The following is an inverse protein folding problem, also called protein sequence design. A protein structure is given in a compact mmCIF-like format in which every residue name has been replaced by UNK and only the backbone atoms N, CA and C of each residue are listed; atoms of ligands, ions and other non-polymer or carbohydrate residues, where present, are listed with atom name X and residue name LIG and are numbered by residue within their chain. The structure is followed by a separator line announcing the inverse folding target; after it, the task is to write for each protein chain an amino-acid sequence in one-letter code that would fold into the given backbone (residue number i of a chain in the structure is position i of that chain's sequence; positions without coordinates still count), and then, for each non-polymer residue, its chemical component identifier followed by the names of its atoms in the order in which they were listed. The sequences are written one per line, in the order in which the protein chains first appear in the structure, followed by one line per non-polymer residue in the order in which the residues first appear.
data_IF_756004941152
#
_entry.id   IF_756004941152
#
_cell.length_a   1.000
_cell.length_b   1.000
_cell.length_c   1.000
_cell.angle_alpha   90.00
_cell.angle_beta   90.00
_cell.angle_gamma   90.00
#
_symmetry.space_group_name_H-M   'P 1'
#
loop_
_entity.id
_entity.type
_entity.pdbx_description
1 polymer ?
#
# COMPACT_ATOMS: atom_id res chain seq x y z
N UNK A 1 -38.16 37.11 -7.34
CA UNK A 1 -36.72 36.57 -7.63
C UNK A 1 -36.43 36.15 -9.01
N UNK A 2 -35.54 36.56 -9.08
CA UNK A 2 -34.37 36.77 -11.00
C UNK A 2 -33.94 35.54 -10.82
N UNK A 3 -34.22 34.75 -12.12
CA UNK A 3 -33.80 33.06 -12.31
C UNK A 3 -32.14 33.23 -12.14
N UNK A 4 -31.36 34.46 -12.33
CA UNK A 4 -29.91 34.89 -12.26
C UNK A 4 -29.76 35.18 -10.64
N UNK A 5 -30.31 35.10 -9.48
CA UNK A 5 -30.70 35.53 -7.80
C UNK A 5 -30.69 33.81 -7.68
N UNK A 6 -31.31 33.20 -8.20
CA UNK A 6 -31.57 31.70 -7.97
C UNK A 6 -30.05 30.72 -8.59
N UNK A 7 -29.89 31.12 -9.86
CA UNK A 7 -28.69 30.47 -10.51
C UNK A 7 -26.99 30.77 -9.16
N UNK A 8 -27.42 31.94 -8.50
CA UNK A 8 -26.43 32.58 -7.94
C UNK A 8 -26.15 31.91 -6.27
N UNK A 9 -27.49 31.64 -5.98
CA UNK A 9 -27.74 30.96 -4.85
C UNK A 9 -26.98 29.61 -4.91
N UNK A 10 -27.61 29.14 -6.06
CA UNK A 10 -27.32 27.44 -6.29
C UNK A 10 -25.81 27.35 -6.38
N UNK A 11 -24.98 28.10 -7.32
CA UNK A 11 -23.44 28.32 -7.50
C UNK A 11 -22.91 28.08 -6.09
N UNK A 12 -22.13 26.63 -6.18
CA UNK A 12 -20.83 26.38 -5.14
C UNK A 12 -19.69 27.17 -5.77
N UNK A 13 -19.51 27.97 -4.60
CA UNK A 13 -18.02 28.29 -4.97
C UNK A 13 -16.94 27.75 -5.34
N UNK A 14 -15.75 27.89 -6.03
CA UNK A 14 -14.66 26.80 -6.22
C UNK A 14 -13.91 26.39 -4.62
N UNK A 15 -14.05 27.09 -3.66
CA UNK A 15 -13.43 26.70 -2.33
C UNK A 15 -14.38 25.44 -2.24
N UNK A 16 -15.80 25.36 -1.79
CA UNK A 16 -16.83 24.66 -1.60
C UNK A 16 -16.51 23.47 -2.27
N UNK A 17 -16.25 23.39 -3.77
CA UNK A 17 -16.16 22.37 -4.57
C UNK A 17 -15.00 21.66 -4.11
N UNK A 18 -13.51 22.13 -4.00
CA UNK A 18 -11.58 21.78 -3.41
C UNK A 18 -12.82 21.33 -2.22
N UNK A 19 -13.09 21.73 -1.18
CA UNK A 19 -12.98 21.15 0.32
C UNK A 19 -14.47 19.66 0.11
N UNK A 20 -15.20 19.66 -1.20
CA UNK A 20 -15.89 18.29 -0.73
C UNK A 20 -15.18 17.27 -1.73
N UNK A 21 -14.18 17.45 -2.81
CA UNK A 21 -13.42 16.93 -3.24
C UNK A 21 -12.32 16.29 -2.52
N UNK A 22 -11.82 17.49 -1.42
CA UNK A 22 -10.75 16.78 -0.13
C UNK A 22 -11.46 15.81 0.49
N UNK A 23 -12.53 16.21 0.76
CA UNK A 23 -13.19 14.98 1.77
C UNK A 23 -13.45 13.71 1.04
N UNK A 24 -14.08 13.38 -0.02
CA UNK A 24 -14.25 12.54 -1.01
C UNK A 24 -12.84 11.75 -0.85
N UNK A 25 -11.82 12.14 -1.36
CA UNK A 25 -10.41 10.87 -1.39
C UNK A 25 -10.31 10.97 -0.16
N UNK A 26 -10.61 11.86 1.04
CA UNK A 26 -10.08 11.09 2.43
C UNK A 26 -11.31 10.23 2.70
N UNK A 27 -12.64 10.09 2.64
CA UNK A 27 -13.37 8.98 2.55
C UNK A 27 -12.67 8.10 2.17
N UNK A 28 -12.36 8.00 0.55
CA UNK A 28 -12.12 6.98 -0.54
C UNK A 28 -10.45 6.37 0.23
N UNK A 29 -10.34 6.95 0.58
CA UNK A 29 -8.73 6.30 1.37
C UNK A 29 -8.58 5.80 2.23
N UNK A 30 -9.74 6.29 3.14
CA UNK A 30 -10.11 5.51 4.39
C UNK A 30 -10.52 4.47 4.20
N UNK A 31 -11.46 4.29 3.63
CA UNK A 31 -12.49 2.82 2.80
C UNK A 31 -11.52 1.84 2.24
N UNK A 32 -10.31 2.38 0.99
CA UNK A 32 -9.53 1.23 1.01
C UNK A 32 -8.83 0.89 2.10
N UNK A 33 -8.04 1.58 2.79
CA UNK A 33 -7.34 1.30 3.47
C UNK A 33 -7.95 0.31 5.17
N UNK A 34 -9.34 0.05 5.60
CA UNK A 34 -9.96 -0.09 5.99
C UNK A 34 -10.12 -2.06 5.20
N UNK A 35 -10.85 -1.82 4.16
CA UNK A 35 -10.83 -3.49 3.50
C UNK A 35 -9.61 -3.91 3.39
N UNK A 36 -8.44 -3.16 3.09
CA UNK A 36 -7.46 -3.98 3.15
C UNK A 36 -7.11 -4.34 4.05
N UNK A 37 -7.11 -3.34 5.39
CA UNK A 37 -6.86 -4.30 6.67
C UNK A 37 -7.39 -5.41 7.15
N UNK A 38 -8.99 -5.41 6.89
CA UNK A 38 -9.54 -6.52 7.11
C UNK A 38 -9.27 -7.53 6.30
N UNK A 39 -8.75 -7.93 5.24
CA UNK A 39 -8.24 -8.91 4.30
C UNK A 39 -6.17 -9.02 4.47
N UNK A 40 -5.89 -8.09 5.16
CA UNK A 40 -4.74 -8.71 5.95
C UNK A 40 -4.29 -9.44 7.36
N UNK A 41 -5.75 -8.97 8.10
CA UNK A 41 -5.97 -9.47 9.31
C UNK A 41 -6.88 -10.97 8.95
N UNK A 42 -7.57 -11.30 7.80
CA UNK A 42 -8.21 -12.57 7.84
C UNK A 42 -6.76 -13.59 7.53
N UNK A 43 -5.61 -13.30 6.55
CA UNK A 43 -5.01 -13.62 6.23
C UNK A 43 -3.46 -14.14 7.52
N UNK A 44 -3.44 -12.91 8.29
CA UNK A 44 -2.71 -12.95 9.67
C UNK A 44 -3.31 -14.14 10.86
N UNK A 45 -4.49 -14.67 10.49
CA UNK A 45 -4.96 -15.20 11.56
C UNK A 45 -5.10 -16.72 10.84
N UNK A 46 -5.51 -16.81 9.24
CA UNK A 46 -4.69 -18.50 8.43
C UNK A 46 -3.43 -18.72 8.59
N UNK A 47 -2.72 -17.29 8.40
CA UNK A 47 -1.21 -17.82 8.77
C UNK A 47 -0.88 -18.56 10.28
N UNK A 48 -1.52 -17.80 11.58
CA UNK A 48 -1.70 -18.52 12.37
C UNK A 48 -2.31 -19.80 12.84
N UNK A 49 -3.43 -19.98 11.66
CA UNK A 49 -3.98 -21.47 12.08
C UNK A 49 -3.38 -22.24 11.63
N UNK A 50 -2.61 -21.84 10.36
CA UNK A 50 -1.82 -23.00 9.79
C UNK A 50 0.18 -22.98 10.20
N UNK A 51 -0.07 -22.64 11.43
CA UNK A 51 1.10 -22.68 12.08
C UNK A 51 2.16 -21.76 11.15
N UNK A 52 2.16 -21.32 10.32
CA UNK A 52 2.99 -20.21 9.36
C UNK A 52 3.77 -18.99 10.09
N UNK A 53 4.28 -19.21 11.01
CA UNK A 53 4.91 -18.17 12.05
C UNK A 53 6.56 -17.97 12.21
N UNK A 54 7.15 -17.19 12.68
CA UNK A 54 8.29 -17.57 13.06
C UNK A 54 8.87 -16.61 14.55
N UNK A 55 9.48 -17.88 15.03
CA UNK A 55 9.94 -17.51 16.62
C UNK A 55 11.41 -16.90 16.54
N UNK A 56 11.72 -15.77 17.32
CA UNK A 56 12.51 -15.24 17.48
C UNK A 56 12.42 -14.42 18.84
N UNK A 57 13.83 -14.68 19.44
CA UNK A 57 13.67 -14.58 20.87
C UNK A 57 12.71 -15.16 22.09
N UNK A 58 11.71 -16.12 22.23
CA UNK A 58 10.85 -16.44 22.25
C UNK A 58 8.94 -15.67 22.25
N UNK A 59 9.65 -14.58 20.61
CA UNK A 59 8.52 -14.21 20.41
C UNK A 59 7.78 -14.37 18.98
N UNK A 60 6.74 -15.00 18.77
CA UNK A 60 5.98 -15.75 17.76
C UNK A 60 5.70 -14.57 16.62
N UNK A 61 6.19 -14.50 15.91
CA UNK A 61 5.99 -13.38 14.59
C UNK A 61 5.15 -14.33 13.89
N UNK A 62 4.25 -13.52 13.07
CA UNK A 62 3.12 -13.76 11.88
C UNK A 62 3.28 -12.11 10.68
N UNK A 63 3.50 -12.95 9.76
CA UNK A 63 3.80 -12.00 8.43
C UNK A 63 2.62 -12.38 7.09
N UNK A 64 2.16 -11.43 6.83
CA UNK A 64 0.82 -11.43 5.71
C UNK A 64 1.37 -10.80 4.56
N UNK A 65 1.08 -10.83 3.26
CA UNK A 65 1.19 -10.32 2.33
C UNK A 65 0.28 -10.13 1.69
N UNK A 66 -0.28 -8.64 1.29
CA UNK A 66 -1.54 -8.04 0.09
C UNK A 66 -1.09 -7.32 -1.11
N UNK A 67 -1.64 -7.48 -2.02
CA UNK A 67 -1.53 -7.04 -3.04
C UNK A 67 -2.08 -5.72 -3.15
N UNK A 68 -1.33 -4.49 -3.52
CA UNK A 68 -2.02 -3.26 -3.62
C UNK A 68 -1.96 -2.55 -5.21
N UNK A 69 -2.51 -1.43 -5.32
CA UNK A 69 -3.13 -0.96 -6.74
C UNK A 69 -1.48 -0.94 -7.39
N UNK A 70 -1.42 -1.37 -8.77
CA UNK A 70 -0.03 -1.67 -9.74
C UNK A 70 -0.05 -0.10 -9.79
N UNK A 71 -1.05 0.83 -10.17
CA UNK A 71 -1.33 2.39 -10.59
C UNK A 71 -0.18 2.92 -9.21
N UNK A 72 0.23 2.50 -8.17
CA UNK A 72 1.44 3.52 -7.39
C UNK A 72 2.47 2.84 -7.88
N UNK A 73 2.88 1.66 -8.27
CA UNK A 73 4.45 1.08 -8.85
C UNK A 73 4.58 1.84 -10.05
N UNK A 74 5.62 2.12 -9.99
CA UNK A 74 6.56 3.05 -11.47
C UNK A 74 7.44 2.18 -11.60
N UNK A 75 7.92 1.12 -13.15
CA UNK A 75 8.73 0.62 -13.33
C UNK A 75 9.53 1.38 -14.53
N UNK A 76 11.34 1.56 -13.99
CA UNK A 76 12.03 2.53 -14.71
C UNK A 76 13.27 1.30 -15.71
N UNK A 77 13.53 1.10 -16.57
CA UNK A 77 14.25 0.22 -16.93
C UNK A 77 15.53 0.86 -17.22
N UNK A 78 16.89 0.63 -17.11
CA UNK A 78 17.93 1.17 -17.11
C UNK A 78 19.00 0.19 -17.56
N UNK A 79 20.09 0.31 -18.56
CA UNK A 79 20.47 -0.49 -19.45
C UNK A 79 21.94 0.08 -18.95
N UNK A 80 22.58 -0.41 -18.48
CA UNK A 80 23.79 -0.35 -18.40
C UNK A 80 25.03 -0.61 -19.66
N UNK A 81 25.39 0.37 -20.26
CA UNK A 81 26.09 0.06 -21.55
C UNK A 81 27.23 -0.15 -21.89
N UNK A 82 27.96 -0.40 -20.46
CA UNK A 82 29.51 -0.99 -20.49
C UNK A 82 29.42 -2.10 -19.75
N UNK A 83 28.25 -2.73 -19.32
CA UNK A 83 28.41 -4.53 -18.35
C UNK A 83 26.90 -4.95 -19.34
N UNK A 84 26.17 -4.35 -20.11
CA UNK A 84 25.13 -5.20 -21.16
C UNK A 84 23.98 -5.83 -19.85
N UNK A 85 24.07 -4.60 -18.66
CA UNK A 85 23.40 -5.50 -17.42
C UNK A 85 21.81 -4.56 -17.80
N UNK A 86 20.82 -5.12 -17.30
CA UNK A 86 19.77 -4.26 -17.43
C UNK A 86 19.11 -4.09 -15.76
N UNK A 87 18.61 -3.50 -15.42
CA UNK A 87 18.36 -2.43 -14.20
C UNK A 87 17.62 -2.25 -14.31
N UNK A 88 16.30 -2.74 -13.23
CA UNK A 88 14.88 -2.54 -13.12
C UNK A 88 15.01 -1.66 -11.83
N UNK A 89 14.45 -0.03 -11.89
CA UNK A 89 13.85 0.60 -11.01
C UNK A 89 12.32 0.82 -10.58
N UNK A 90 11.63 0.22 -9.54
CA UNK A 90 10.64 0.06 -8.91
C UNK A 90 10.62 1.27 -7.99
N UNK A 91 10.14 2.27 -8.30
CA UNK A 91 9.66 3.74 -7.28
C UNK A 91 8.02 4.02 -7.33
N UNK A 92 7.48 4.62 -7.15
CA UNK A 92 6.15 5.40 -6.92
C UNK A 92 6.02 6.19 -8.28
N UNK A 93 4.69 5.69 -8.37
CA UNK A 93 4.28 6.72 -9.57
C UNK A 93 4.19 8.04 -9.27
N UNK A 94 4.92 9.32 -9.82
CA UNK A 94 4.42 10.62 -9.20
C UNK A 94 3.01 11.35 -9.43
N UNK A 95 2.17 10.36 -10.30
CA UNK A 95 0.90 10.46 -10.97
C UNK A 95 -0.22 10.51 -9.58
N UNK A 96 0.58 9.46 -8.73
CA UNK A 96 -0.73 8.72 -7.59
C UNK A 96 -0.01 8.69 -6.49
N UNK A 97 0.87 9.95 -6.13
CA UNK A 97 2.04 9.79 -4.94
C UNK A 97 0.87 10.55 -4.13
N UNK A 98 0.02 11.05 -3.90
CA UNK A 98 -0.49 11.78 -3.24
C UNK A 98 -1.43 10.88 -2.42
N UNK A 99 -1.93 10.10 -3.49
CA UNK A 99 -3.41 9.48 -3.17
C UNK A 99 -2.80 8.05 -2.07
N UNK A 100 -1.39 7.43 -2.58
CA UNK A 100 -0.66 6.71 -2.11
C UNK A 100 -0.80 7.10 -0.62
N UNK A 101 0.53 8.09 -0.56
CA UNK A 101 1.06 8.26 0.81
C UNK A 101 -0.82 8.37 1.61
N UNK A 102 -1.51 8.98 1.21
CA UNK A 102 -2.76 8.73 2.30
C UNK A 102 -3.43 7.67 2.59
N UNK A 103 -3.30 7.04 1.59
CA UNK A 103 -3.83 5.33 1.80
C UNK A 103 -3.14 4.81 2.58
N UNK A 104 -1.72 4.96 2.63
CA UNK A 104 -0.68 4.15 3.27
C UNK A 104 -0.85 4.67 4.86
N UNK A 105 -1.11 6.16 4.69
CA UNK A 105 -1.32 6.62 6.02
C UNK A 105 -2.58 6.28 7.26
N UNK A 106 -3.57 6.06 6.45
CA UNK A 106 -4.58 5.29 7.21
C UNK A 106 -4.39 4.40 7.59
N UNK A 107 -4.01 2.78 6.38
CA UNK A 107 -3.14 2.01 6.89
C UNK A 107 -2.82 1.37 8.05
N UNK A 108 -1.48 1.86 8.30
CA UNK A 108 -0.64 2.53 9.01
C UNK A 108 -1.43 2.77 10.48
N UNK A 109 -2.38 4.23 10.87
CA UNK A 109 -2.80 4.60 11.59
C UNK A 109 -3.98 3.34 12.09
N UNK A 110 -4.85 2.65 11.35
CA UNK A 110 -5.83 1.68 11.86
C UNK A 110 -5.26 0.51 11.77
N UNK A 111 -4.11 0.42 11.06
CA UNK A 111 -3.54 -1.45 11.89
C UNK A 111 -2.67 -0.88 13.43
N UNK A 112 -2.36 0.21 13.54
CA UNK A 112 -1.85 0.52 15.12
C UNK A 112 -2.03 0.21 16.45
N UNK A 113 -3.76 0.25 15.67
CA UNK A 113 -5.08 -0.40 16.65
C UNK A 113 -4.56 -1.55 17.27
N UNK A 114 -4.28 -2.44 16.60
CA UNK A 114 -4.29 -4.14 16.70
C UNK A 114 -2.86 -3.91 16.44
N UNK A 115 -1.82 -3.82 17.23
CA UNK A 115 -0.66 -3.59 17.00
C UNK A 115 0.21 -4.75 15.68
N UNK A 116 -0.32 -4.19 14.55
CA UNK A 116 -0.20 -4.68 13.15
C UNK A 116 1.22 -3.41 12.58
N UNK A 117 2.27 -4.03 12.59
CA UNK A 117 3.08 -3.54 11.77
C UNK A 117 2.62 -3.75 10.50
N UNK A 118 3.01 -2.63 9.46
CA UNK A 118 2.78 -2.08 7.78
C UNK A 118 3.74 -1.58 7.22
N UNK A 119 4.44 -2.79 5.99
CA UNK A 119 5.77 -2.05 5.70
C UNK A 119 5.05 -2.29 3.83
N UNK A 120 5.89 -1.47 3.19
CA UNK A 120 5.59 -1.30 1.73
C UNK A 120 6.91 -2.38 0.81
N UNK A 121 6.65 -3.49 0.64
CA UNK A 121 7.51 -4.34 -0.27
C UNK A 121 7.24 -4.28 -1.62
N UNK A 122 8.28 -5.17 -2.60
CA UNK A 122 7.78 -5.77 -3.80
C UNK A 122 8.26 -6.60 -3.79
N UNK A 123 7.14 -8.30 -4.20
CA UNK A 123 6.96 -9.01 -4.22
C UNK A 123 7.42 -9.19 -5.56
N UNK A 124 9.08 -10.15 -6.20
CA UNK A 124 9.48 -11.22 -6.78
C UNK A 124 8.47 -12.17 -7.34
N UNK A 125 7.70 -11.97 -8.16
CA UNK A 125 6.49 -13.03 -8.97
C UNK A 125 7.52 -14.41 -9.26
N UNK A 126 8.95 -14.25 -9.67
CA UNK A 126 9.82 -14.77 -10.44
C UNK A 126 10.64 -16.07 -9.76
N UNK A 127 10.58 -15.21 -8.25
CA UNK A 127 11.33 -16.17 -7.13
C UNK A 127 11.02 -16.07 -5.53
N UNK A 128 9.78 -15.79 -5.77
CA UNK A 128 8.80 -16.00 -4.39
C UNK A 128 9.83 -15.32 -3.48
N UNK A 129 10.31 -13.80 -3.55
CA UNK A 129 11.14 -13.24 -2.53
C UNK A 129 10.48 -11.52 -2.84
N UNK A 130 10.68 -11.24 -1.54
CA UNK A 130 10.35 -9.97 -1.10
C UNK A 130 11.56 -8.71 -1.04
N UNK A 131 11.64 -7.45 -1.98
CA UNK A 131 12.77 -6.57 -1.31
C UNK A 131 11.77 -5.43 -0.89
N UNK A 132 12.53 -4.77 -0.54
CA UNK A 132 12.03 -3.35 -0.17
C UNK A 132 11.78 -2.43 -0.89
N UNK A 133 10.85 -1.45 -0.52
CA UNK A 133 10.51 -0.57 -1.75
C UNK A 133 10.97 0.86 -1.47
N UNK A 134 11.23 1.74 -2.05
CA UNK A 134 11.77 1.43 -3.27
C UNK A 134 12.89 0.75 -3.55
N UNK A 135 12.88 0.30 -4.69
CA UNK A 135 13.81 -0.87 -4.80
C UNK A 135 14.92 -0.92 -6.31
N UNK A 136 15.90 -0.96 -6.57
CA UNK A 136 16.76 -0.89 -7.45
C UNK A 136 17.27 -2.75 -7.99
N UNK A 137 16.87 -3.53 -8.53
CA UNK A 137 17.03 -5.01 -8.66
C UNK A 137 17.75 -5.38 -10.55
N UNK A 138 18.74 -5.96 -10.37
CA UNK A 138 19.61 -6.37 -11.17
C UNK A 138 18.59 -7.37 -12.00
N UNK A 139 18.11 -7.77 -13.09
CA UNK A 139 17.53 -8.82 -13.85
C UNK A 139 16.38 -8.33 -15.08
N UNK A 140 16.69 -9.27 -16.17
CA UNK A 140 15.95 -9.39 -17.01
C UNK A 140 14.11 -9.47 -17.24
N UNK A 141 13.80 -10.35 -16.40
CA UNK A 141 12.98 -10.74 -16.27
C UNK A 141 12.23 -10.76 -14.91
N UNK A 142 12.43 -9.94 -14.47
CA UNK A 142 11.41 -10.02 -12.74
C UNK A 142 9.88 -8.93 -13.23
N UNK A 143 9.25 -9.66 -12.91
CA UNK A 143 8.22 -9.42 -12.75
C UNK A 143 7.77 -8.56 -11.14
N UNK A 144 7.47 -7.68 -10.80
CA UNK A 144 7.71 -7.35 -9.23
C UNK A 144 6.03 -6.42 -9.13
N UNK A 145 5.48 -6.64 -8.29
CA UNK A 145 3.88 -6.32 -7.37
C UNK A 145 4.74 -5.56 -6.50
N UNK A 146 3.72 -4.08 -6.16
CA UNK A 146 3.59 -3.52 -5.34
C UNK A 146 3.01 -4.26 -3.70
N UNK A 147 3.03 -4.90 -2.62
CA UNK A 147 2.52 -5.20 -1.91
C UNK A 147 2.49 -3.93 -0.21
N UNK A 148 1.70 -4.55 0.21
CA UNK A 148 1.54 -4.23 1.79
C UNK A 148 2.26 -5.99 2.54
N UNK A 149 3.02 -5.65 3.49
CA UNK A 149 3.31 -6.13 4.40
C UNK A 149 2.86 -6.41 5.58
N UNK A 150 2.19 -7.20 6.03
CA UNK A 150 1.45 -6.52 7.60
C UNK A 150 1.94 -7.99 8.46
N UNK A 151 2.71 -7.88 10.12
CA UNK A 151 3.58 -8.11 10.97
C UNK A 151 2.91 -7.83 11.94
N UNK A 152 2.53 -8.42 12.64
CA UNK A 152 2.20 -8.95 14.51
C UNK A 152 2.66 -9.68 15.75
N UNK A 153 3.03 -9.76 16.31
CA UNK A 153 3.80 -11.23 17.38
C UNK A 153 2.35 -11.48 17.96
N UNK A 154 2.36 -12.40 18.28
CA UNK A 154 1.27 -13.84 18.64
C UNK A 154 1.98 -14.25 19.98
N UNK A 155 1.46 -13.85 21.10
CA UNK A 155 1.72 -14.08 22.39
C UNK A 155 1.37 -15.79 22.37
N UNK A 156 2.56 -17.32 22.50
CA UNK A 156 2.44 -18.29 22.48
C UNK A 156 1.98 -18.66 24.20
N UNK A 157 0.52 -18.79 24.64
CA UNK A 157 0.13 -19.56 25.70
C UNK A 157 0.60 -20.87 25.55
N UNK A 158 2.02 -20.98 26.31
CA UNK A 158 3.34 -22.57 26.22
C UNK A 158 2.46 -22.37 27.51
#
# INVERSE_FOLDING_TARGET
MSFQDELRQNLRTPEVVKREEEERKQKSATIEAECTLIRLKLKLTENVKNAQYTIHDGVATVSSLEEISSLYLRERKQIDSVNIEIWHHYDLNPTYKEDFELFISKLKQLALNDNISIECVLADCSCNKTHFFPAKIPRPYTYCKLCVRATTDVALDL
#
